data_IF_428383371073
#
_entry.id   IF_428383371073
#
_cell.length_a   1.000
_cell.length_b   1.000
_cell.length_c   1.000
_cell.angle_alpha   90.00
_cell.angle_beta   90.00
_cell.angle_gamma   90.00
#
_symmetry.space_group_name_H-M   'P 1'
#
loop_
_entity.id
_entity.type
_entity.pdbx_description
1 polymer ?
#
# COMPACT_ATOMS: atom_id res chain seq x y z
N UNK A 1 56.75 -31.55 1.56
CA UNK A 1 54.67 -31.08 2.46
C UNK A 1 54.56 -29.73 1.62
N UNK A 2 54.12 -28.79 1.42
CA UNK A 2 53.36 -27.43 1.44
C UNK A 2 52.39 -27.86 2.10
N UNK A 3 52.15 -27.34 3.36
CA UNK A 3 50.60 -27.36 3.16
C UNK A 3 49.92 -25.99 2.66
N UNK A 4 48.87 -26.43 1.44
CA UNK A 4 47.95 -25.60 0.65
C UNK A 4 47.64 -25.11 1.91
N UNK A 5 47.57 -24.10 2.40
CA UNK A 5 46.44 -22.88 3.42
C UNK A 5 45.64 -22.70 2.22
N UNK A 6 44.46 -23.90 1.68
CA UNK A 6 43.75 -22.93 1.25
C UNK A 6 42.79 -21.84 2.10
N UNK A 7 43.16 -20.78 1.83
CA UNK A 7 42.27 -19.64 2.56
C UNK A 7 40.96 -19.48 2.16
N UNK A 8 40.57 -20.22 3.19
CA UNK A 8 38.56 -20.31 2.99
C UNK A 8 38.22 -19.13 3.68
N UNK A 9 38.06 -18.45 2.50
CA UNK A 9 37.79 -16.63 2.97
C UNK A 9 36.56 -16.96 3.31
N UNK A 10 36.48 -17.25 4.53
CA UNK A 10 34.73 -17.28 5.27
C UNK A 10 33.98 -15.64 5.05
N UNK A 11 32.89 -16.06 4.00
CA UNK A 11 31.78 -15.00 3.76
C UNK A 11 32.20 -13.88 5.27
N UNK A 12 32.02 -12.33 5.54
CA UNK A 12 31.83 -12.18 6.48
C UNK A 12 30.56 -12.20 7.01
N UNK A 13 30.35 -13.24 7.93
CA UNK A 13 29.17 -12.96 8.38
C UNK A 13 28.32 -12.39 9.37
N UNK A 14 27.16 -11.46 9.00
CA UNK A 14 26.69 -10.50 9.12
C UNK A 14 26.33 -9.90 10.86
N UNK A 15 26.72 -9.02 11.31
CA UNK A 15 26.62 -8.78 12.74
C UNK A 15 25.34 -9.11 13.12
N UNK A 16 25.30 -8.72 14.19
CA UNK A 16 24.25 -9.11 15.07
C UNK A 16 22.88 -7.88 14.81
N UNK A 17 23.56 -6.36 15.24
CA UNK A 17 23.01 -5.81 14.50
C UNK A 17 22.67 -5.67 13.47
N UNK A 18 22.73 -5.68 12.04
CA UNK A 18 22.68 -6.06 10.81
C UNK A 18 21.14 -7.26 11.18
N UNK A 19 21.29 -8.16 11.19
CA UNK A 19 20.18 -8.52 11.38
C UNK A 19 19.27 -8.50 12.53
N UNK A 20 19.47 -7.89 12.89
CA UNK A 20 18.52 -7.47 14.41
C UNK A 20 17.25 -6.32 13.21
N UNK A 21 18.10 -5.21 12.87
CA UNK A 21 17.73 -4.15 11.64
C UNK A 21 16.68 -4.75 10.35
N UNK A 22 16.95 -5.88 9.74
CA UNK A 22 16.50 -6.78 8.95
C UNK A 22 15.15 -7.54 9.49
N UNK A 23 15.29 -7.86 10.52
CA UNK A 23 14.14 -8.45 11.28
C UNK A 23 13.47 -7.44 11.62
N UNK A 24 13.67 -6.30 11.93
CA UNK A 24 12.56 -5.16 12.11
C UNK A 24 11.90 -4.69 11.18
N UNK A 25 12.73 -4.73 10.18
CA UNK A 25 12.37 -4.23 8.84
C UNK A 25 11.30 -5.24 8.01
N UNK A 26 11.61 -6.46 7.95
CA UNK A 26 10.33 -7.65 8.16
C UNK A 26 9.18 -7.81 9.03
N UNK A 27 9.81 -7.73 10.27
CA UNK A 27 8.37 -8.00 10.98
C UNK A 27 7.77 -6.81 11.25
N UNK A 28 7.87 -5.44 10.91
CA UNK A 28 7.05 -5.13 10.78
C UNK A 28 5.65 -4.92 10.50
N UNK A 29 5.59 -5.82 9.37
CA UNK A 29 4.08 -6.61 8.70
C UNK A 29 2.94 -6.71 10.15
N UNK A 30 3.71 -6.75 10.92
CA UNK A 30 2.08 -7.00 12.44
C UNK A 30 1.55 -5.51 12.62
N UNK A 31 2.39 -4.38 12.18
CA UNK A 31 2.00 -3.00 12.57
C UNK A 31 1.16 -2.58 11.72
N UNK A 32 0.56 -3.58 10.34
CA UNK A 32 -0.03 -3.55 9.08
C UNK A 32 -0.38 -2.41 8.58
N UNK A 33 -1.17 -1.02 8.39
CA UNK A 33 -1.01 0.07 8.11
C UNK A 33 0.21 0.76 7.84
N UNK A 34 0.81 0.87 9.50
CA UNK A 34 1.81 1.72 9.65
C UNK A 34 3.50 0.89 9.04
N UNK A 35 3.03 -0.43 8.62
CA UNK A 35 4.38 -1.41 8.82
C UNK A 35 5.59 -0.59 8.00
N UNK A 36 4.95 -0.34 6.82
CA UNK A 36 5.94 0.31 5.74
C UNK A 36 6.97 1.48 6.01
N UNK A 37 6.54 2.32 7.05
CA UNK A 37 7.28 3.58 7.44
C UNK A 37 8.88 2.44 7.95
N UNK A 38 8.71 1.67 8.93
CA UNK A 38 10.05 1.09 9.61
C UNK A 38 10.76 0.72 8.47
N UNK A 39 10.80 -0.32 7.68
CA UNK A 39 11.83 -1.04 6.24
C UNK A 39 12.01 0.60 5.34
N UNK A 40 11.21 1.87 5.24
CA UNK A 40 11.78 3.38 5.06
C UNK A 40 12.64 3.83 5.50
N UNK A 41 12.72 4.06 6.55
CA UNK A 41 13.75 4.34 7.88
C UNK A 41 14.71 3.79 7.92
N UNK A 42 14.40 2.02 8.57
CA UNK A 42 15.63 1.12 8.27
C UNK A 42 16.73 1.43 7.45
N UNK A 43 16.11 1.17 5.62
CA UNK A 43 16.79 1.53 4.49
C UNK A 43 17.51 3.44 4.35
N UNK A 44 17.00 4.03 5.05
CA UNK A 44 17.53 5.71 4.72
C UNK A 44 18.66 5.87 5.67
N UNK A 45 18.69 5.16 6.90
CA UNK A 45 19.36 5.19 7.76
C UNK A 45 20.56 4.07 7.86
N UNK A 46 20.59 3.33 6.87
CA UNK A 46 21.20 1.77 6.65
C UNK A 46 22.15 1.96 5.54
N UNK A 47 21.10 2.20 4.25
CA UNK A 47 21.96 2.32 2.96
C UNK A 47 22.89 3.22 2.60
N UNK A 48 23.65 3.46 3.31
CA UNK A 48 25.38 3.90 3.13
C UNK A 48 26.23 3.33 4.08
N UNK A 49 25.70 2.49 5.04
CA UNK A 49 26.43 1.24 5.77
C UNK A 49 26.20 0.18 5.69
N UNK A 50 25.70 -0.87 5.02
CA UNK A 50 25.15 -2.32 5.26
C UNK A 50 24.05 -2.29 3.79
N UNK A 51 24.96 -2.67 2.63
CA UNK A 51 24.05 -3.19 1.54
C UNK A 51 23.12 -4.47 1.92
N UNK A 52 23.60 -5.29 2.69
CA UNK A 52 22.66 -6.52 3.36
C UNK A 52 21.30 -5.89 3.66
N UNK A 53 21.41 -5.01 4.51
CA UNK A 53 20.39 -4.10 5.53
C UNK A 53 19.17 -3.25 4.91
N UNK A 54 20.34 -2.49 3.82
CA UNK A 54 19.49 -1.59 2.58
C UNK A 54 18.63 -2.81 1.59
N UNK A 55 18.96 -3.72 1.18
CA UNK A 55 18.73 -4.84 0.27
C UNK A 55 17.28 -5.27 1.45
N UNK A 56 17.49 -5.61 2.43
CA UNK A 56 16.36 -6.45 2.83
C UNK A 56 15.24 -4.91 3.57
N UNK A 57 15.32 -4.26 4.16
CA UNK A 57 14.57 -3.04 3.97
C UNK A 57 13.84 -2.85 2.48
N UNK A 58 14.40 -3.07 1.45
CA UNK A 58 13.39 -2.39 0.32
C UNK A 58 12.67 -3.88 -0.55
N UNK A 59 13.19 -4.70 0.29
CA UNK A 59 12.47 -5.93 -0.12
C UNK A 59 11.63 -6.12 0.82
N UNK A 60 11.40 -5.72 1.99
CA UNK A 60 10.42 -5.68 3.15
C UNK A 60 9.37 -4.14 2.72
N UNK A 61 9.72 -3.25 2.62
CA UNK A 61 8.87 -2.30 1.99
C UNK A 61 7.93 -2.57 0.72
N UNK A 62 8.79 -3.52 0.23
CA UNK A 62 8.54 -3.68 -1.02
C UNK A 62 7.30 -4.95 -0.88
N UNK A 63 7.63 -6.03 -0.15
CA UNK A 63 6.32 -6.71 0.11
C UNK A 63 5.32 -6.79 0.69
N UNK A 64 5.60 -5.55 1.65
CA UNK A 64 4.15 -5.10 2.32
C UNK A 64 3.10 -4.12 1.18
N UNK A 65 4.08 -3.30 0.74
CA UNK A 65 3.34 -2.42 -0.41
C UNK A 65 2.19 -3.27 -1.62
N UNK A 66 3.74 -4.67 -2.66
CA UNK A 66 2.40 -5.35 -3.19
C UNK A 66 1.36 -6.52 -2.66
N UNK A 67 1.33 -6.18 -1.56
CA UNK A 67 0.95 -7.40 -0.62
C UNK A 67 -0.34 -6.35 -0.58
N UNK A 68 -0.43 -5.45 -0.34
CA UNK A 68 -1.63 -4.70 -0.01
C UNK A 68 -2.26 -4.25 -1.43
N UNK A 69 -1.44 -4.08 -2.85
CA UNK A 69 -2.51 -3.80 -3.92
C UNK A 69 -2.88 -5.37 -4.58
N UNK A 70 -2.09 -6.37 -4.24
CA UNK A 70 -2.32 -7.68 -4.72
C UNK A 70 -3.63 -8.27 -3.79
N UNK A 71 -3.72 -7.90 -2.55
CA UNK A 71 -4.73 -8.18 -1.63
C UNK A 71 -6.08 -7.22 -1.54
N UNK A 72 -5.79 -5.89 -2.37
CA UNK A 72 -7.06 -5.50 -2.73
C UNK A 72 -7.82 -5.95 -3.72
N UNK A 73 -7.01 -6.12 -4.53
CA UNK A 73 -7.27 -6.88 -6.05
C UNK A 73 -7.83 -8.13 -5.81
N UNK A 74 -7.54 -9.01 -5.02
CA UNK A 74 -8.21 -10.27 -4.39
C UNK A 74 -9.46 -10.10 -3.71
N UNK A 75 -9.85 -9.21 -2.68
CA UNK A 75 -10.79 -8.75 -2.09
C UNK A 75 -11.88 -8.13 -2.74
N UNK A 76 -11.90 -6.93 -3.92
CA UNK A 76 -12.50 -6.73 -4.73
C UNK A 76 -12.99 -8.13 -5.85
N UNK A 77 -11.95 -8.64 -6.05
CA UNK A 77 -12.77 -10.01 -7.08
C UNK A 77 -13.35 -11.13 -6.12
N UNK A 78 -12.73 -11.21 -4.96
CA UNK A 78 -13.52 -12.07 -3.75
C UNK A 78 -15.57 -11.66 -3.78
N UNK A 79 -15.06 -10.03 -2.86
CA UNK A 79 -16.60 -9.76 -2.82
C UNK A 79 -17.64 -9.67 -3.77
N UNK A 80 -16.54 -9.38 -5.02
CA UNK A 80 -18.04 -9.49 -6.40
C UNK A 80 -18.24 -11.33 -6.64
N UNK A 81 -17.32 -11.79 -6.88
CA UNK A 81 -17.93 -13.28 -6.78
C UNK A 81 -19.08 -13.76 -5.62
N UNK A 82 -18.38 -13.02 -4.21
CA UNK A 82 -19.45 -13.29 -2.97
C UNK A 82 -20.80 -13.05 -3.46
N UNK A 83 -20.87 -12.08 -3.76
CA UNK A 83 -22.08 -10.68 -3.91
C UNK A 83 -22.96 -11.45 -5.25
N UNK A 84 -21.98 -12.44 -6.05
CA UNK A 84 -23.20 -12.85 -7.42
C UNK A 84 -23.96 -14.04 -7.22
N UNK A 85 -23.29 -15.31 -5.73
CA UNK A 85 -23.69 -16.41 -5.22
C UNK A 85 -24.44 -16.11 -4.34
N UNK A 86 -23.57 -15.74 -3.04
CA UNK A 86 -24.66 -14.87 -1.76
C UNK A 86 -25.76 -14.59 -1.98
N UNK A 87 -26.40 -13.12 -3.11
CA UNK A 87 -27.67 -13.12 -3.11
C UNK A 87 -28.44 -13.84 -3.00
N UNK A 88 -28.55 -14.79 -4.72
CA UNK A 88 -29.47 -15.55 -5.06
C UNK A 88 -29.52 -16.57 -3.75
N UNK A 89 -28.18 -16.95 -3.34
CA UNK A 89 -28.21 -18.32 -2.67
C UNK A 89 -29.12 -17.80 -1.24
N UNK A 90 -28.83 -16.36 -0.68
CA UNK A 90 -29.99 -15.60 0.68
C UNK A 90 -31.14 -15.91 0.18
N UNK A 91 -31.49 -15.29 -1.14
CA UNK A 91 -33.26 -15.18 -1.39
C UNK A 91 -33.37 -16.57 -1.33
N UNK A 92 -32.80 -17.23 -1.82
CA UNK A 92 -33.51 -19.03 -1.86
C UNK A 92 -33.40 -19.72 -0.24
N UNK A 93 -32.27 -19.53 0.89
CA UNK A 93 -32.21 -20.10 2.25
C UNK A 93 -33.41 -19.24 2.76
N UNK A 94 -33.57 -17.70 2.17
CA UNK A 94 -35.19 -17.25 3.39
C UNK A 94 -36.50 -17.47 2.80
N UNK A 95 -36.32 -18.14 1.82
CA UNK A 95 -38.04 -19.15 1.17
C UNK A 95 -37.98 -20.59 2.37
N UNK A 96 -36.75 -21.05 2.66
CA UNK A 96 -36.46 -22.43 3.15
C UNK A 96 -36.01 -22.67 4.37
N UNK A 97 -36.66 -22.90 5.26
CA UNK A 97 -36.60 -23.23 6.97
C UNK A 97 -34.95 -24.43 6.80
N UNK A 98 -35.27 -25.55 5.72
CA UNK A 98 -34.18 -26.28 5.66
C UNK A 98 -32.86 -25.14 5.51
N UNK A 99 -32.54 -24.29 5.43
CA UNK A 99 -31.23 -23.63 5.09
C UNK A 99 -31.07 -22.02 5.71
N UNK A 100 -31.49 -21.98 7.16
CA UNK A 100 -31.50 -21.08 8.38
C UNK A 100 -30.38 -21.33 8.41
N UNK A 101 -29.08 -21.92 8.50
CA UNK A 101 -27.48 -21.59 8.77
C UNK A 101 -27.08 -20.81 8.06
N UNK A 102 -27.80 -20.82 6.58
CA UNK A 102 -26.43 -20.47 5.18
C UNK A 102 -26.54 -18.87 6.00
N UNK A 103 -26.91 -17.55 6.37
CA UNK A 103 -26.59 -16.15 6.48
C UNK A 103 -25.01 -16.44 7.38
N UNK A 104 -25.11 -17.33 8.46
CA UNK A 104 -23.92 -17.72 9.19
C UNK A 104 -22.54 -18.44 8.59
N UNK A 105 -23.09 -19.52 7.45
CA UNK A 105 -21.78 -20.11 6.91
C UNK A 105 -21.50 -18.83 5.96
N UNK A 106 -22.13 -18.22 5.23
CA UNK A 106 -21.67 -17.40 4.21
C UNK A 106 -21.30 -15.89 5.24
N UNK A 107 -21.44 -15.57 6.36
CA UNK A 107 -20.94 -14.48 6.94
C UNK A 107 -19.19 -15.32 7.77
N UNK A 108 -18.96 -16.65 7.65
CA UNK A 108 -18.01 -17.40 8.50
C UNK A 108 -16.99 -17.41 7.59
N UNK A 109 -17.27 -17.76 5.78
CA UNK A 109 -16.62 -17.72 4.97
C UNK A 109 -15.91 -16.05 4.43
N UNK A 110 -16.83 -15.13 4.67
CA UNK A 110 -16.47 -13.56 4.68
C UNK A 110 -14.87 -13.61 5.40
N UNK A 111 -15.40 -13.55 6.73
CA UNK A 111 -14.37 -13.45 7.53
C UNK A 111 -12.96 -14.61 7.58
N UNK A 112 -13.27 -15.68 7.21
CA UNK A 112 -12.02 -16.14 7.01
C UNK A 112 -11.42 -16.18 5.24
N UNK A 113 -12.13 -16.05 4.53
CA UNK A 113 -11.26 -14.96 3.63
C UNK A 113 -10.60 -13.24 4.12
N UNK A 114 -10.62 -13.08 4.97
CA UNK A 114 -10.26 -11.61 5.34
C UNK A 114 -9.28 -11.94 5.83
N UNK A 115 -9.37 -13.10 7.23
CA UNK A 115 -8.34 -12.87 7.99
C UNK A 115 -7.39 -13.85 7.70
N UNK A 116 -7.88 -14.76 6.88
CA UNK A 116 -6.98 -15.87 6.22
C UNK A 116 -6.06 -15.37 5.24
N UNK A 117 -6.58 -13.96 4.49
CA UNK A 117 -5.20 -13.17 3.53
C UNK A 117 -4.32 -12.54 4.56
N UNK A 118 -5.02 -12.22 6.07
CA UNK A 118 -3.87 -11.55 6.60
C UNK A 118 -3.22 -12.00 6.97
N UNK A 119 -3.60 -13.55 7.98
CA UNK A 119 -3.02 -14.07 8.59
C UNK A 119 -1.72 -14.63 7.24
N UNK A 120 -2.08 -15.33 6.42
CA UNK A 120 -0.75 -15.22 5.22
C UNK A 120 0.01 -14.12 5.00
N UNK A 121 -0.32 -12.79 5.08
CA UNK A 121 0.79 -11.94 4.81
C UNK A 121 1.71 -11.44 6.05
N UNK A 122 0.97 -11.60 7.25
CA UNK A 122 2.01 -11.49 8.50
C UNK A 122 2.75 -12.77 8.50
N UNK A 123 2.56 -13.89 8.36
CA UNK A 123 3.22 -14.90 8.42
C UNK A 123 4.15 -14.84 7.86
N UNK A 124 4.24 -14.68 6.19
CA UNK A 124 5.60 -14.85 5.57
C UNK A 124 6.46 -13.46 6.17
N UNK A 125 6.52 -12.22 6.23
CA UNK A 125 7.00 -11.21 7.22
C UNK A 125 7.44 -12.04 8.37
N UNK A 126 6.48 -12.68 9.13
CA UNK A 126 7.25 -13.47 10.55
C UNK A 126 8.48 -14.22 10.13
N UNK A 127 7.85 -14.99 9.08
CA UNK A 127 9.41 -15.88 8.50
C UNK A 127 10.59 -15.20 7.84
N UNK A 128 10.41 -14.24 7.49
CA UNK A 128 11.33 -13.62 6.65
C UNK A 128 12.30 -12.77 8.04
N UNK A 129 11.51 -12.00 8.75
CA UNK A 129 12.25 -11.65 9.94
C UNK A 129 13.49 -12.76 10.89
N UNK A 130 12.16 -13.94 11.16
CA UNK A 130 12.69 -15.01 11.74
C UNK A 130 14.25 -15.65 11.44
N UNK A 131 13.84 -15.57 9.84
CA UNK A 131 15.30 -16.10 8.93
C UNK A 131 16.29 -15.28 8.78
N UNK A 132 15.92 -13.93 8.72
CA UNK A 132 17.43 -13.10 8.91
C UNK A 132 17.99 -13.30 10.31
N UNK A 133 17.23 -13.21 11.46
CA UNK A 133 17.81 -13.74 12.68
C UNK A 133 18.82 -14.75 12.92
N UNK A 134 18.34 -15.92 11.92
CA UNK A 134 19.29 -17.27 11.68
C UNK A 134 20.20 -16.82 10.92
N UNK A 135 20.40 -16.04 10.56
CA UNK A 135 21.60 -15.80 9.15
C UNK A 135 21.33 -16.04 8.38
N UNK A 136 20.33 -15.89 7.67
CA UNK A 136 19.55 -16.46 6.61
C UNK A 136 19.91 -15.38 5.25
N UNK A 137 19.94 -15.11 4.68
CA UNK A 137 19.68 -13.89 3.45
C UNK A 137 18.14 -14.55 3.21
N UNK A 138 17.31 -13.97 3.53
CA UNK A 138 16.05 -14.42 3.13
C UNK A 138 15.40 -13.69 1.74
N UNK A 139 14.69 -14.05 1.09
CA UNK A 139 14.01 -13.99 0.00
C UNK A 139 12.63 -14.50 -0.01
N UNK A 140 12.15 -12.97 -0.58
CA UNK A 140 10.02 -13.66 -0.63
C UNK A 140 10.12 -14.31 -1.92
N UNK A 141 9.33 -15.27 -1.99
CA UNK A 141 9.20 -15.79 -3.28
C UNK A 141 8.67 -14.91 -4.45
N UNK A 142 9.54 -15.26 -5.25
CA UNK A 142 9.43 -14.22 -6.59
C UNK A 142 9.81 -12.88 -6.45
N UNK A 143 9.41 -11.98 -5.25
CA UNK A 143 9.54 -10.45 -5.18
C UNK A 143 10.74 -10.45 -4.96
N UNK A 144 11.38 -10.90 -4.06
CA UNK A 144 13.52 -11.15 -3.29
C UNK A 144 14.32 -11.63 -4.61
N UNK A 145 14.23 -12.58 -5.34
CA UNK A 145 15.29 -13.03 -6.77
C UNK A 145 14.51 -11.34 -7.65
N UNK A 146 13.36 -11.14 -7.94
CA UNK A 146 13.65 -10.16 -9.10
C UNK A 146 14.11 -9.06 -8.49
N UNK A 147 13.99 -8.34 -7.60
CA UNK A 147 14.28 -7.34 -6.50
C UNK A 147 16.03 -7.11 -6.89
N UNK A 148 16.70 -8.90 -6.23
CA UNK A 148 18.19 -8.57 -6.38
C UNK A 148 18.71 -8.24 -7.72
N UNK A 149 17.92 -8.96 -8.82
CA UNK A 149 18.18 -8.31 -10.20
C UNK A 149 17.98 -6.98 -10.57
N UNK A 150 17.00 -6.48 -9.87
CA UNK A 150 16.69 -5.36 -10.37
C UNK A 150 18.01 -4.18 -9.44
N UNK A 151 17.82 -4.36 -8.48
CA UNK A 151 19.47 -3.55 -8.00
C UNK A 151 20.69 -3.82 -7.98
N UNK A 152 20.80 -4.73 -9.37
CA UNK A 152 21.88 -5.29 -9.55
C UNK A 152 22.65 -5.68 -8.41
N UNK A 153 22.12 -6.46 -7.08
CA UNK A 153 23.01 -7.26 -6.18
C UNK A 153 23.53 -7.97 -6.67
N UNK A 154 25.28 -8.74 -6.49
CA UNK A 154 26.15 -9.26 -6.98
C UNK A 154 25.66 -10.98 -6.30
N UNK A 155 26.06 -12.19 -6.02
CA UNK A 155 26.11 -13.37 -5.33
C UNK A 155 26.37 -13.17 -3.76
N UNK A 156 27.34 -12.46 -3.32
CA UNK A 156 27.25 -11.93 -2.06
C UNK A 156 26.28 -11.14 -1.36
N UNK A 157 25.82 -11.72 -0.03
CA UNK A 157 24.77 -10.79 0.52
C UNK A 157 25.22 -9.49 1.14
N UNK A 158 26.45 -9.17 1.07
CA UNK A 158 27.01 -7.93 1.01
C UNK A 158 27.31 -7.25 -0.26
N UNK A 159 27.47 -7.57 -0.98
CA UNK A 159 27.72 -6.86 -2.60
C UNK A 159 27.13 -5.19 -2.81
N UNK A 160 27.34 -4.60 -3.04
CA UNK A 160 26.75 -2.94 -3.31
C UNK A 160 25.81 -3.29 -4.02
N UNK A 161 24.54 -2.32 -3.80
CA UNK A 161 23.51 -1.99 -4.53
C UNK A 161 23.60 -0.66 -5.79
N UNK A 162 23.15 -0.84 -6.82
CA UNK A 162 22.75 0.13 -7.63
C UNK A 162 21.81 0.85 -6.68
N UNK A 163 22.68 2.52 -6.54
CA UNK A 163 22.21 3.49 -5.59
C UNK A 163 20.98 4.13 -6.65
N UNK A 164 20.91 4.57 -8.11
CA UNK A 164 19.78 4.98 -8.72
C UNK A 164 18.64 4.48 -8.89
N UNK A 165 18.83 2.68 -8.74
CA UNK A 165 17.97 1.47 -8.49
C UNK A 165 17.08 1.79 -7.48
N UNK A 166 18.14 1.74 -6.29
CA UNK A 166 17.18 2.08 -4.62
C UNK A 166 16.75 3.28 -4.86
N UNK A 167 17.33 4.32 -5.25
CA UNK A 167 16.11 5.70 -4.99
C UNK A 167 14.57 5.36 -5.67
N UNK A 168 14.97 4.62 -7.19
CA UNK A 168 13.53 4.53 -7.97
C UNK A 168 12.73 3.72 -7.17
N UNK A 169 13.29 2.49 -6.64
CA UNK A 169 12.31 1.37 -5.84
C UNK A 169 11.73 2.11 -4.62
N UNK A 170 12.39 2.70 -4.25
CA UNK A 170 11.81 3.39 -3.29
C UNK A 170 11.05 5.06 -2.95
N UNK A 171 10.83 5.90 -4.13
CA UNK A 171 10.25 6.53 -4.55
C UNK A 171 9.21 5.84 -5.11
N UNK A 172 9.11 4.53 -6.37
CA UNK A 172 8.05 4.36 -5.95
C UNK A 172 7.08 3.25 -5.32
N UNK A 173 7.44 3.13 -4.14
CA UNK A 173 6.96 2.36 -3.09
C UNK A 173 6.03 3.92 -1.93
N UNK A 174 7.04 4.94 -2.64
CA UNK A 174 6.01 5.97 -2.29
C UNK A 174 5.15 6.41 -2.72
N UNK A 175 5.35 6.04 -4.22
CA UNK A 175 3.75 6.77 -4.59
C UNK A 175 2.37 4.93 -4.16
N UNK A 176 3.38 4.08 -4.39
CA UNK A 176 2.32 3.05 -3.95
C UNK A 176 1.54 2.93 -2.83
N UNK A 177 2.09 3.42 -1.69
CA UNK A 177 1.73 3.68 -0.30
C UNK A 177 0.39 4.54 -0.48
N UNK A 178 0.33 5.10 -0.97
CA UNK A 178 -1.42 5.84 -1.44
C UNK A 178 -2.22 4.64 -1.28
N UNK A 179 -2.08 3.68 -1.59
CA UNK A 179 -3.22 2.41 -0.77
C UNK A 179 -3.76 2.62 0.87
N UNK A 180 -2.57 3.19 1.03
CA UNK A 180 -2.91 2.97 2.41
C UNK A 180 -3.60 4.55 3.18
N UNK A 181 -4.22 5.57 2.22
CA UNK A 181 -4.61 6.58 2.25
C UNK A 181 -4.13 7.43 3.42
N UNK A 182 -4.47 7.51 4.38
CA UNK A 182 -3.80 8.46 5.20
C UNK A 182 -2.63 7.98 6.29
N UNK A 183 -2.29 6.40 6.42
CA UNK A 183 -1.49 6.10 6.98
C UNK A 183 -0.14 5.82 5.41
N UNK A 184 -0.67 5.68 4.16
CA UNK A 184 0.76 5.55 3.18
C UNK A 184 1.25 7.22 3.53
N UNK A 185 0.89 8.19 3.84
CA UNK A 185 1.22 9.12 3.72
C UNK A 185 2.49 9.52 4.51
N UNK A 186 2.77 8.85 5.89
CA UNK A 186 4.00 9.14 6.70
C UNK A 186 5.01 7.97 5.57
N UNK A 187 4.99 7.27 4.88
CA UNK A 187 6.24 6.88 3.83
C UNK A 187 6.93 7.44 3.03
N UNK A 188 6.28 8.31 2.04
CA UNK A 188 7.04 9.13 1.27
C UNK A 188 7.19 10.67 1.85
N UNK A 189 6.48 10.96 3.00
CA UNK A 189 6.61 11.96 3.89
C UNK A 189 8.25 11.94 4.81
N UNK A 190 8.33 10.42 5.36
CA UNK A 190 9.70 10.44 5.83
C UNK A 190 10.79 10.73 5.09
N UNK A 191 10.66 9.56 3.64
CA UNK A 191 12.02 9.74 2.57
C UNK A 191 11.52 10.92 2.35
N UNK A 192 11.13 11.61 2.38
CA UNK A 192 11.50 13.33 1.67
C UNK A 192 11.88 14.02 2.82
N UNK A 193 11.67 13.67 4.12
CA UNK A 193 12.57 14.92 5.18
C UNK A 193 13.52 14.41 5.44
N UNK A 194 14.30 12.85 5.39
CA UNK A 194 15.37 12.49 5.41
C UNK A 194 16.06 12.42 4.37
N UNK A 195 15.67 12.43 3.25
CA UNK A 195 16.66 12.03 1.93
C UNK A 195 16.76 13.26 0.84
N UNK A 196 15.86 14.47 1.00
CA UNK A 196 15.54 15.60 0.17
C UNK A 196 17.19 16.08 -0.79
N UNK A 197 18.12 16.26 0.75
CA UNK A 197 19.52 16.55 0.49
C UNK A 197 20.04 15.60 -0.26
N UNK A 198 19.68 14.68 -0.19
CA UNK A 198 20.97 13.44 -0.83
C UNK A 198 20.78 13.04 -2.27
N UNK A 199 19.16 12.96 -2.51
CA UNK A 199 18.65 12.53 -3.86
C UNK A 199 17.75 13.22 -4.34
N UNK A 200 17.97 14.00 -5.67
CA UNK A 200 17.07 14.89 -6.29
C UNK A 200 15.99 14.20 -6.40
N UNK A 201 16.28 12.78 -7.43
CA UNK A 201 14.77 12.17 -7.64
C UNK A 201 14.09 11.83 -6.52
N UNK A 202 14.91 11.62 -5.30
CA UNK A 202 13.76 11.16 -3.75
C UNK A 202 13.00 12.77 -3.44
N UNK A 203 13.78 13.62 -3.10
CA UNK A 203 13.23 15.04 -3.18
C UNK A 203 11.95 15.22 -3.63
N UNK A 204 12.13 15.30 -5.49
CA UNK A 204 10.96 15.57 -6.23
C UNK A 204 9.99 14.57 -6.41
N UNK A 205 10.11 13.30 -5.92
CA UNK A 205 9.00 12.20 -6.84
C UNK A 205 8.21 11.86 -4.49
N UNK A 206 9.06 12.14 -3.59
CA UNK A 206 8.83 12.01 -2.52
C UNK A 206 7.75 12.89 -1.93
N UNK A 207 7.76 13.88 -2.65
CA UNK A 207 7.51 15.02 -2.04
C UNK A 207 5.74 15.32 -3.17
N UNK A 208 6.20 14.87 -4.39
CA UNK A 208 4.69 14.68 -5.16
C UNK A 208 3.84 13.41 -4.65
N UNK A 209 4.48 12.63 -4.47
CA UNK A 209 3.62 11.42 -3.37
C UNK A 209 2.74 12.00 -2.18
N UNK A 210 3.53 12.89 -1.08
CA UNK A 210 3.19 13.51 -0.40
C UNK A 210 1.84 14.48 -0.42
N UNK A 211 2.20 15.40 -1.32
CA UNK A 211 1.18 15.96 -1.83
C UNK A 211 -0.31 15.53 -2.69
N UNK A 212 -0.28 14.61 -3.41
CA UNK A 212 -0.93 14.06 -3.92
C UNK A 212 -1.87 13.26 -2.53
N UNK A 213 -1.37 12.44 -1.68
CA UNK A 213 -2.00 11.70 -0.76
C UNK A 213 -2.28 12.57 0.18
N UNK A 214 -2.14 14.05 0.67
CA UNK A 214 -2.72 15.03 1.39
C UNK A 214 -3.62 15.50 0.47
N UNK A 215 -4.12 15.66 -0.79
CA UNK A 215 -5.74 15.91 -0.70
C UNK A 215 -6.11 14.97 -1.02
N UNK A 216 -6.10 13.95 -1.67
CA UNK A 216 -7.16 12.60 -1.28
C UNK A 216 -7.45 12.46 0.11
N UNK A 217 -6.79 12.73 1.44
CA UNK A 217 -6.63 13.10 2.74
C UNK A 217 -7.71 13.64 2.91
N UNK A 218 -7.64 14.66 1.97
CA UNK A 218 -8.75 16.18 2.51
C UNK A 218 -9.72 16.17 1.81
N UNK A 219 -9.54 15.44 0.89
CA UNK A 219 -10.89 15.06 -0.23
C UNK A 219 -11.66 14.45 0.87
N UNK A 220 -11.20 13.10 1.41
CA UNK A 220 -12.30 12.18 2.05
C UNK A 220 -12.20 12.24 2.96
N UNK A 221 -12.01 13.65 3.68
CA UNK A 221 -12.50 14.07 5.09
C UNK A 221 -14.08 15.09 4.80
N UNK A 222 -13.83 15.73 3.61
CA UNK A 222 -14.64 16.69 3.13
C UNK A 222 -16.13 15.49 2.58
N UNK A 223 -15.90 14.77 1.61
CA UNK A 223 -16.82 13.49 1.65
C UNK A 223 -17.30 13.12 2.84
N UNK A 224 -16.26 12.38 3.87
CA UNK A 224 -17.40 12.25 5.22
C UNK A 224 -18.07 13.20 5.55
N UNK A 225 -17.82 14.62 5.68
CA UNK A 225 -18.29 15.57 6.22
C UNK A 225 -20.29 15.59 5.15
N UNK A 226 -19.81 15.62 4.33
CA UNK A 226 -20.57 15.81 3.51
C UNK A 226 -21.60 14.63 3.82
N UNK A 227 -21.28 13.38 3.28
CA UNK A 227 -22.31 11.98 3.36
C UNK A 227 -22.75 12.13 5.07
N UNK A 228 -22.42 12.77 5.98
CA UNK A 228 -22.69 12.58 6.82
C UNK A 228 -23.82 13.30 7.68
N UNK A 229 -23.48 14.42 6.58
CA UNK A 229 -24.51 15.68 6.52
C UNK A 229 -25.76 14.73 5.77
N UNK A 230 -25.80 14.64 4.73
CA UNK A 230 -27.24 14.28 3.83
C UNK A 230 -27.49 13.03 4.66
N UNK A 231 -26.61 11.99 5.11
CA UNK A 231 -27.22 10.79 5.61
C UNK A 231 -28.31 11.29 6.67
N UNK A 232 -27.85 12.39 7.66
CA UNK A 232 -28.92 12.69 8.91
C UNK A 232 -29.62 13.62 8.46
N UNK A 233 -29.33 14.62 7.08
CA UNK A 233 -30.73 15.39 6.60
C UNK A 233 -31.53 14.09 6.09
N UNK A 234 -31.21 13.21 5.52
CA UNK A 234 -32.15 11.78 4.77
C UNK A 234 -32.79 11.09 6.01
N UNK A 235 -32.11 10.81 7.42
CA UNK A 235 -32.58 10.43 8.47
C UNK A 235 -33.60 11.18 8.90
N UNK A 236 -33.42 12.52 9.43
CA UNK A 236 -34.02 13.46 9.74
C UNK A 236 -35.91 13.53 9.07
N UNK A 237 -35.46 13.47 7.84
CA UNK A 237 -36.59 13.58 6.99
C UNK A 237 -37.36 12.15 7.20
N UNK A 238 -36.69 11.36 6.82
CA UNK A 238 -37.72 10.30 7.56
C UNK A 238 -38.50 10.10 8.20
N UNK A 239 -37.87 10.48 9.89
CA UNK A 239 -38.49 10.40 10.71
C UNK A 239 -39.78 11.32 10.77
N UNK A 240 -39.62 12.78 10.43
CA UNK A 240 -40.42 13.30 10.12
C UNK A 240 -41.78 13.37 9.56
N UNK A 241 -41.14 12.31 8.30
CA UNK A 241 -42.54 11.78 7.64
C UNK A 241 -43.40 10.32 8.31
N UNK A 242 -42.52 9.52 9.90
CA UNK A 242 -43.18 8.62 10.10
C UNK A 242 -44.56 9.16 10.75
N UNK A 243 -44.65 10.38 11.22
CA UNK A 243 -45.83 11.09 12.02
C UNK A 243 -47.11 11.16 10.83
N UNK A 244 -46.67 11.11 9.33
CA UNK A 244 -47.99 11.32 8.60
C UNK A 244 -48.16 11.00 7.02
N UNK A 245 -48.26 9.22 7.36
CA UNK A 245 -47.71 8.74 5.91
C UNK A 245 -48.72 9.09 4.87
N UNK A 246 -49.86 10.03 4.96
CA UNK A 246 -50.55 10.30 3.40
C UNK A 246 -49.77 11.23 2.73
N UNK A 247 -48.73 12.13 3.82
CA UNK A 247 -48.12 13.28 3.04
C UNK A 247 -47.23 13.25 2.11
N UNK A 248 -47.77 13.09 0.68
CA UNK A 248 -46.87 13.57 -0.53
C UNK A 248 -45.19 14.01 -0.54
N UNK A 249 -45.27 15.25 0.45
CA UNK A 249 -44.08 16.05 -0.03
C UNK A 249 -42.94 15.18 1.11
N UNK A 250 -43.13 14.91 1.74
CA UNK A 250 -42.16 14.10 2.80
C UNK A 250 -41.00 12.83 1.56
N UNK A 251 -42.40 11.90 1.22
CA UNK A 251 -41.91 11.23 0.07
C UNK A 251 -40.80 11.72 -0.84
N UNK A 252 -41.61 12.70 -1.81
CA UNK A 252 -40.37 13.48 -2.73
C UNK A 252 -39.58 14.15 -2.40
N UNK A 253 -39.19 14.76 -0.74
CA UNK A 253 -38.20 14.99 -0.14
C UNK A 253 -37.16 14.13 -0.11
N UNK A 254 -37.84 12.55 0.77
CA UNK A 254 -36.66 11.01 0.65
C UNK A 254 -36.31 11.04 -0.71
N UNK A 255 -37.17 11.04 -1.20
CA UNK A 255 -36.72 10.43 -2.79
C UNK A 255 -35.47 11.50 -3.53
N UNK A 256 -35.65 12.51 -3.37
CA UNK A 256 -34.92 13.63 -4.23
C UNK A 256 -33.39 13.72 -3.46
N UNK A 257 -34.01 13.76 -2.34
CA UNK A 257 -32.52 13.78 -0.93
C UNK A 257 -31.48 12.30 -1.08
N UNK A 258 -32.56 10.95 -1.37
CA UNK A 258 -31.97 9.81 -1.92
C UNK A 258 -30.75 9.90 -3.02
N UNK A 259 -31.57 10.25 -4.17
CA UNK A 259 -30.66 10.68 -5.22
C UNK A 259 -29.92 11.33 -5.42
N UNK A 260 -29.80 12.50 -5.03
CA UNK A 260 -28.72 13.53 -4.49
C UNK A 260 -27.48 12.85 -4.28
N UNK A 261 -27.92 12.34 -2.60
CA UNK A 261 -26.83 10.90 -2.19
C UNK A 261 -26.40 9.70 -2.93
N UNK A 262 -27.29 9.31 -4.08
CA UNK A 262 -26.86 8.08 -4.46
C UNK A 262 -25.59 9.06 -5.65
N UNK A 263 -25.96 10.00 -6.38
CA UNK A 263 -25.04 10.51 -7.09
C UNK A 263 -23.80 11.27 -6.89
N UNK A 264 -23.96 11.43 -5.81
CA UNK A 264 -22.48 11.97 -4.61
C UNK A 264 -22.00 10.59 -4.39
N UNK A 265 -22.57 9.27 -4.02
CA UNK A 265 -21.70 8.30 -3.59
C UNK A 265 -20.87 7.76 -5.38
N UNK A 266 -21.88 7.75 -6.15
CA UNK A 266 -21.28 7.37 -7.61
C UNK A 266 -20.59 8.14 -8.38
N UNK A 267 -20.12 9.78 -7.67
CA UNK A 267 -18.68 10.48 -8.25
C UNK A 267 -17.88 9.45 -7.34
N UNK A 268 -17.71 9.36 -5.97
CA UNK A 268 -16.85 9.21 -5.44
C UNK A 268 -16.60 7.67 -5.53
N UNK A 269 -17.48 6.78 -5.76
CA UNK A 269 -17.34 5.48 -6.38
C UNK A 269 -16.07 5.60 -7.77
N UNK A 270 -16.19 6.54 -8.53
CA UNK A 270 -15.12 6.53 -9.80
C UNK A 270 -14.02 7.52 -9.34
N UNK A 271 -14.08 8.35 -8.21
CA UNK A 271 -12.54 9.27 -7.67
C UNK A 271 -11.78 8.50 -7.30
N UNK A 272 -12.54 7.24 -6.16
CA UNK A 272 -11.47 6.56 -5.45
C UNK A 272 -10.67 5.70 -6.46
N UNK A 273 -11.26 4.85 -7.18
CA UNK A 273 -10.24 3.58 -8.43
C UNK A 273 -9.05 4.42 -8.84
N UNK A 274 -9.70 5.81 -9.73
CA UNK A 274 -9.35 6.84 -10.46
C UNK A 274 -7.81 7.28 -9.75
N UNK A 275 -8.00 7.67 -8.08
CA UNK A 275 -6.53 8.27 -7.47
C UNK A 275 -6.13 6.60 -7.43
N UNK A 276 -6.42 5.58 -6.66
CA UNK A 276 -5.61 4.53 -6.92
C UNK A 276 -4.73 4.15 -8.18
N UNK A 277 -5.36 4.41 -9.48
CA UNK A 277 -4.98 4.00 -10.87
C UNK A 277 -3.53 4.73 -11.03
N UNK A 278 -3.86 6.24 -10.84
CA UNK A 278 -2.50 7.27 -11.04
C UNK A 278 -1.41 6.42 -10.00
N UNK A 279 -1.78 6.64 -8.43
CA UNK A 279 -0.43 6.26 -7.79
C UNK A 279 0.22 4.66 -8.28
N UNK A 280 -0.84 4.31 -8.37
CA UNK A 280 0.18 3.13 -9.17
C UNK A 280 0.49 3.00 -10.69
N UNK A 281 -0.06 3.76 -11.33
CA UNK A 281 1.30 4.10 -12.74
C UNK A 281 2.26 4.92 -11.93
N UNK A 282 2.19 5.78 -11.21
CA UNK A 282 3.49 6.78 -10.77
C UNK A 282 4.22 5.59 -10.11
N UNK A 283 4.16 4.67 -9.10
CA UNK A 283 4.72 4.17 -8.56
C UNK A 283 5.56 2.79 -9.91
N UNK A 284 4.38 2.34 -11.04
CA UNK A 284 5.18 1.50 -12.11
C UNK A 284 6.28 2.24 -13.22
N UNK A 285 5.78 3.44 -13.26
CA UNK A 285 6.98 4.54 -13.95
C UNK A 285 8.17 4.73 -13.42
N UNK A 286 8.10 5.21 -12.04
CA UNK A 286 9.21 5.30 -11.40
C UNK A 286 10.12 3.74 -11.11
N UNK A 287 9.72 2.82 -10.87
CA UNK A 287 10.08 1.66 -10.70
C UNK A 287 10.72 1.54 -12.12
N UNK A 288 10.48 1.94 -12.95
CA UNK A 288 11.46 1.67 -14.41
C UNK A 288 12.05 2.58 -14.39
N UNK A 289 12.54 3.40 -13.74
CA UNK A 289 13.27 4.42 -14.20
C UNK A 289 12.92 5.60 -14.45
N UNK A 290 11.48 6.24 -15.05
CA UNK A 290 11.00 7.18 -15.54
C UNK A 290 10.46 8.09 -14.94
N UNK A 291 10.51 9.28 -14.66
CA UNK A 291 10.40 10.29 -13.67
C UNK A 291 8.43 10.86 -14.22
N UNK A 292 7.85 9.96 -13.23
CA UNK A 292 6.47 10.31 -12.97
C UNK A 292 5.78 11.68 -12.58
N UNK A 293 5.11 12.10 -13.60
CA UNK A 293 4.56 13.79 -13.11
C UNK A 293 2.86 13.89 -13.21
N UNK A 294 2.11 14.05 -11.84
CA UNK A 294 0.88 13.83 -11.84
C UNK A 294 0.57 15.07 -12.57
N UNK A 295 -0.70 14.63 -13.44
CA UNK A 295 -1.41 15.63 -14.28
C UNK A 295 -1.91 16.93 -12.85
N UNK A 296 -1.17 18.18 -13.73
CA UNK A 296 -1.64 19.41 -12.89
C UNK A 296 -0.88 20.07 -11.81
N UNK A 297 -0.28 18.92 -10.99
CA UNK A 297 0.17 18.65 -9.96
C UNK A 297 1.71 18.83 -10.24
N UNK A 298 2.75 18.09 -10.94
CA UNK A 298 3.92 17.31 -11.50
C UNK A 298 4.19 19.09 -12.07
N UNK A 299 3.64 19.40 -13.03
CA UNK A 299 4.09 20.17 -13.67
C UNK A 299 4.12 22.25 -12.51
N UNK A 300 3.33 21.99 -11.53
CA UNK A 300 3.37 23.31 -10.75
C UNK A 300 4.54 22.84 -10.00
N UNK A 301 5.16 21.91 -9.61
CA UNK A 301 6.00 21.41 -8.44
C UNK A 301 7.31 21.23 -9.11
N UNK A 302 7.42 21.37 -10.29
CA UNK A 302 8.92 21.42 -11.55
C UNK A 302 8.80 23.12 -11.30
N UNK A 303 7.76 23.91 -11.57
CA UNK A 303 8.12 25.32 -11.70
C UNK A 303 8.83 25.61 -10.11
N UNK A 304 8.25 25.40 -9.20
CA UNK A 304 8.62 25.31 -8.16
C UNK A 304 9.73 25.34 -7.57
N UNK A 305 10.22 24.09 -7.84
CA UNK A 305 11.42 23.39 -7.15
C UNK A 305 12.13 24.08 -8.09
N UNK A 306 12.98 24.69 -9.38
CA UNK A 306 13.67 25.34 -9.87
C UNK A 306 14.44 23.84 -11.16
N UNK A 307 14.27 23.16 -10.63
CA UNK A 307 14.94 21.61 -11.22
C UNK A 307 14.86 21.38 -12.93
N UNK A 308 15.24 21.44 -13.68
CA UNK A 308 15.40 20.85 -14.52
C UNK A 308 14.94 19.99 -14.19
N UNK A 309 14.19 18.83 -15.13
CA UNK A 309 14.23 17.45 -15.29
C UNK A 309 15.67 16.84 -15.14
N UNK A 310 16.09 15.64 -14.24
CA UNK A 310 17.33 14.77 -14.53
C UNK A 310 17.13 14.57 -16.29
N UNK A 311 18.21 14.49 -16.74
CA UNK A 311 18.32 14.32 -18.31
C UNK A 311 17.40 13.10 -18.48
N UNK A 312 16.58 12.90 -19.29
CA UNK A 312 16.07 11.31 -19.84
C UNK A 312 17.07 10.50 -20.44
N UNK A 313 17.18 9.57 -19.67
CA UNK A 313 17.85 8.22 -20.30
C UNK A 313 16.78 8.16 -21.16
N UNK A 314 17.58 8.81 -22.60
CA UNK A 314 16.72 8.47 -23.58
C UNK A 314 16.84 6.35 -23.92
#
# INVERSE_FOLDING_TARGET
MEVDMSEQTASPSTTSEERLLVALAHGSVILSFFGPIVPALVWTFQRRKSPYVAFHALQAIGYQMLTFWVGMAAYLLFVLVFMLIAIPLMGFAASNSRFEMTPFILQGSMFFFMFGFMGIYVLFGIVGAVSCLLDKDFKYPILGKWLEKYLGRGASPTDPLDADKEDQWMAAMGHASAILLMWGLFTPFAIWLTQKDSSPRLRYQSLQAVIYQLFAVAGYFVFMALYMFMFFALFAGAILMSGSPQDSTGAIFVFVFFGIMLIFMLAFALAIPTYHLFAMIAGIQVAKGKDYHYPLLGKFLARRMGNQPPPSAD
#
